data_IF_395777762133
#
_entry.id   IF_395777762133
#
_cell.length_a   1.000
_cell.length_b   1.000
_cell.length_c   1.000
_cell.angle_alpha   90.00
_cell.angle_beta   90.00
_cell.angle_gamma   90.00
#
_symmetry.space_group_name_H-M   'P 1'
#
loop_
_entity.id
_entity.type
_entity.pdbx_description
1 polymer ?
#
# COMPACT_ATOMS: atom_id res chain seq x y z
N UNK A 1 -49.87 35.85 19.33
CA UNK A 1 -48.52 36.92 18.74
C UNK A 1 -47.39 36.42 19.32
N UNK A 2 -46.14 35.44 18.90
CA UNK A 2 -45.64 35.02 19.95
C UNK A 2 -44.37 35.98 19.60
N UNK A 3 -43.97 36.76 20.31
CA UNK A 3 -42.68 37.47 20.06
C UNK A 3 -41.41 36.82 20.01
N UNK A 4 -40.52 36.15 19.16
CA UNK A 4 -39.66 36.09 19.28
C UNK A 4 -38.29 37.15 19.00
N UNK A 5 -37.75 36.95 20.33
CA UNK A 5 -36.66 37.19 21.08
C UNK A 5 -35.49 37.18 20.50
N UNK A 6 -34.80 37.97 19.96
CA UNK A 6 -33.73 38.02 19.19
C UNK A 6 -32.07 38.42 20.05
N UNK A 7 -31.61 37.25 20.79
CA UNK A 7 -30.58 37.62 21.55
C UNK A 7 -29.42 38.00 20.91
N UNK A 8 -28.89 38.86 21.31
CA UNK A 8 -27.22 39.08 20.45
C UNK A 8 -26.30 38.18 21.22
N UNK A 9 -25.43 37.93 20.62
CA UNK A 9 -24.40 36.80 21.23
C UNK A 9 -23.08 37.72 21.41
N UNK A 10 -22.50 38.56 22.68
CA UNK A 10 -21.37 38.61 23.24
C UNK A 10 -19.93 38.10 22.56
N UNK A 11 -19.33 39.19 21.85
CA UNK A 11 -17.84 38.71 21.40
C UNK A 11 -16.68 38.85 22.25
N UNK A 12 -16.17 37.49 23.10
CA UNK A 12 -14.94 37.91 23.54
C UNK A 12 -13.73 37.99 23.43
N UNK A 13 -13.32 37.61 21.83
CA UNK A 13 -12.21 37.32 21.25
C UNK A 13 -11.80 38.31 20.48
N UNK A 14 -10.26 39.52 20.89
CA UNK A 14 -10.00 40.29 20.07
C UNK A 14 -9.33 39.47 18.93
N UNK A 15 -9.25 38.22 18.34
CA UNK A 15 -8.78 37.72 17.19
C UNK A 15 -9.86 36.43 17.03
N UNK A 16 -10.38 36.75 15.66
CA UNK A 16 -10.94 36.21 14.99
C UNK A 16 -10.80 34.58 14.53
N UNK A 17 -11.27 33.51 15.37
CA UNK A 17 -11.32 32.11 14.94
C UNK A 17 -12.11 32.04 14.14
N UNK A 18 -12.12 31.09 13.29
CA UNK A 18 -12.98 30.94 11.90
C UNK A 18 -13.44 29.63 12.67
N UNK A 19 -14.96 29.79 12.97
CA UNK A 19 -15.86 28.74 13.46
C UNK A 19 -16.17 27.36 12.31
N UNK A 20 -15.45 26.64 12.99
CA UNK A 20 -16.29 25.17 11.96
C UNK A 20 -17.01 25.30 11.46
N UNK A 21 -17.08 25.46 9.63
CA UNK A 21 -18.34 25.55 9.06
C UNK A 21 -18.73 23.57 8.41
N UNK A 22 -20.03 23.53 8.30
CA UNK A 22 -20.32 22.61 7.37
C UNK A 22 -19.46 22.39 6.30
N UNK A 23 -18.47 20.91 6.09
CA UNK A 23 -18.15 20.54 4.95
C UNK A 23 -18.45 19.57 4.62
N UNK A 24 -19.36 19.41 3.11
CA UNK A 24 -20.10 18.54 2.66
C UNK A 24 -18.67 17.15 2.12
N UNK A 25 -19.00 15.91 2.01
CA UNK A 25 -18.35 15.04 1.05
C UNK A 25 -17.94 15.26 -0.22
N UNK A 26 -16.97 14.90 -0.55
CA UNK A 26 -16.80 15.85 -2.18
C UNK A 26 -17.57 14.35 -3.23
N UNK A 27 -18.60 14.63 -3.89
CA UNK A 27 -19.24 14.66 -4.65
C UNK A 27 -19.14 14.69 -6.00
N UNK A 28 -17.59 14.33 -6.55
CA UNK A 28 -17.67 14.79 -8.03
C UNK A 28 -18.91 14.52 -9.08
N UNK A 29 -18.79 15.08 -10.16
CA UNK A 29 -19.93 14.83 -11.18
C UNK A 29 -19.13 13.82 -12.30
N UNK A 30 -18.25 13.85 -12.52
CA UNK A 30 -17.46 12.76 -13.20
C UNK A 30 -16.26 12.26 -12.10
N UNK A 31 -15.52 11.01 -13.01
CA UNK A 31 -14.13 11.00 -12.19
C UNK A 31 -13.43 11.28 -13.08
N UNK A 32 -12.21 11.46 -12.17
CA UNK A 32 -11.01 12.27 -12.77
C UNK A 32 -10.07 11.25 -13.65
N UNK A 33 -10.27 10.11 -13.89
CA UNK A 33 -9.62 9.17 -14.69
C UNK A 33 -11.00 8.57 -15.58
N UNK A 34 -10.61 8.18 -16.36
CA UNK A 34 -11.91 7.24 -17.61
C UNK A 34 -11.67 5.67 -17.05
N UNK A 35 -10.55 5.48 -16.47
CA UNK A 35 -10.57 3.69 -16.36
C UNK A 35 -9.05 3.48 -14.92
N UNK A 36 -9.82 2.81 -14.31
CA UNK A 36 -8.42 2.06 -13.45
C UNK A 36 -7.45 1.53 -13.62
N UNK A 37 -5.97 2.12 -12.75
CA UNK A 37 -5.05 1.64 -13.42
C UNK A 37 -4.86 0.35 -13.53
N UNK A 38 -4.07 -0.78 -13.80
CA UNK A 38 -3.84 -2.10 -13.70
C UNK A 38 -2.74 -1.79 -12.80
N UNK A 39 -2.65 -3.31 -12.10
CA UNK A 39 -1.34 -3.48 -11.16
C UNK A 39 -0.28 -3.94 -12.13
N UNK A 40 0.65 -3.07 -11.91
CA UNK A 40 2.02 -3.51 -12.88
C UNK A 40 3.14 -4.37 -12.33
N UNK A 41 2.52 -4.59 -10.88
CA UNK A 41 3.68 -5.79 -10.12
C UNK A 41 2.70 -7.07 -9.88
N UNK A 42 2.82 -8.04 -11.10
CA UNK A 42 2.37 -9.37 -10.98
C UNK A 42 2.92 -10.14 -10.52
N UNK A 43 2.60 -11.46 -9.52
CA UNK A 43 3.42 -12.45 -8.73
C UNK A 43 4.35 -12.76 -9.92
N UNK A 44 3.67 -12.99 -11.11
CA UNK A 44 5.05 -13.65 -12.37
C UNK A 44 5.74 -12.82 -12.48
N UNK A 45 5.63 -11.56 -12.23
CA UNK A 45 6.71 -10.55 -12.65
C UNK A 45 7.64 -10.34 -11.52
N UNK A 46 7.21 -9.95 -10.27
CA UNK A 46 7.98 -10.44 -8.88
C UNK A 46 8.69 -11.04 -8.88
N UNK A 47 8.34 -12.83 -9.39
CA UNK A 47 9.39 -13.87 -9.39
C UNK A 47 10.05 -14.28 -10.85
N UNK A 48 11.05 -13.75 -10.95
CA UNK A 48 11.90 -13.75 -12.17
C UNK A 48 11.94 -15.16 -12.85
N UNK A 49 13.23 -15.59 -12.09
CA UNK A 49 13.63 -16.87 -12.13
C UNK A 49 14.71 -17.47 -11.05
N UNK A 50 14.60 -18.45 -10.73
CA UNK A 50 15.47 -19.26 -9.68
C UNK A 50 16.84 -18.75 -9.78
N UNK A 51 17.70 -18.86 -9.22
CA UNK A 51 18.80 -18.29 -9.13
C UNK A 51 19.68 -19.74 -9.05
N UNK A 52 20.39 -20.39 -10.16
CA UNK A 52 20.92 -22.04 -9.78
C UNK A 52 22.96 -22.07 -9.91
N UNK A 53 22.99 -20.44 -8.91
CA UNK A 53 24.57 -21.06 -9.18
C UNK A 53 25.24 -21.54 -8.14
N UNK A 54 26.12 -22.20 -8.01
CA UNK A 54 26.67 -23.46 -7.02
C UNK A 54 26.35 -22.91 -6.05
N UNK A 55 26.82 -21.72 -5.12
CA UNK A 55 26.43 -20.99 -4.03
C UNK A 55 24.78 -21.15 -3.81
N UNK A 56 24.36 -20.90 -4.22
CA UNK A 56 22.71 -20.69 -4.31
C UNK A 56 22.32 -21.83 -4.23
N UNK A 57 22.76 -23.35 -4.94
CA UNK A 57 22.30 -24.71 -4.58
C UNK A 57 22.77 -25.56 -3.18
N UNK A 58 23.72 -24.95 -3.04
CA UNK A 58 24.18 -25.59 -1.69
C UNK A 58 23.22 -24.83 -0.54
N UNK A 59 22.84 -23.68 -0.75
CA UNK A 59 21.61 -22.72 0.26
C UNK A 59 20.24 -23.46 0.27
N UNK A 60 19.97 -24.45 -0.82
CA UNK A 60 18.64 -25.08 -1.39
C UNK A 60 19.14 -26.43 -0.09
N UNK A 61 19.99 -26.95 -0.59
CA UNK A 61 20.58 -28.16 0.58
C UNK A 61 20.30 -27.89 2.35
N UNK A 62 20.94 -27.05 2.21
CA UNK A 62 21.92 -27.16 4.01
C UNK A 62 20.94 -26.16 4.60
N UNK A 63 20.26 -25.07 4.32
CA UNK A 63 19.57 -24.14 5.18
C UNK A 63 17.98 -24.36 4.74
N UNK A 64 17.73 -25.38 3.53
CA UNK A 64 16.28 -24.84 2.66
C UNK A 64 15.33 -23.70 2.54
N UNK A 65 16.55 -22.91 1.87
CA UNK A 65 16.28 -21.97 1.27
C UNK A 65 15.98 -21.64 -0.16
N UNK A 66 15.31 -20.92 -0.50
CA UNK A 66 15.18 -20.92 -2.26
C UNK A 66 15.93 -19.72 -2.33
N UNK A 67 16.50 -19.36 -3.37
CA UNK A 67 16.88 -18.09 -4.18
C UNK A 67 16.54 -17.66 -5.67
N UNK A 68 16.12 -16.62 -5.50
CA UNK A 68 15.43 -16.40 -6.73
C UNK A 68 15.88 -14.93 -7.46
N UNK A 69 16.00 -14.34 -8.29
CA UNK A 69 15.88 -13.31 -9.27
C UNK A 69 14.26 -12.59 -9.03
N UNK A 70 14.58 -11.16 -8.35
CA UNK A 70 13.21 -10.68 -8.26
C UNK A 70 13.57 -9.08 -8.91
N UNK A 71 12.18 -9.02 -8.86
CA UNK A 71 11.90 -7.53 -9.71
C UNK A 71 12.53 -6.04 -8.36
N UNK A 72 13.11 -5.37 -9.14
CA UNK A 72 13.91 -4.30 -7.63
C UNK A 72 13.01 -3.39 -7.06
N UNK A 73 11.65 -3.17 -7.60
CA UNK A 73 10.44 -2.54 -7.03
C UNK A 73 9.79 -3.57 -5.77
N UNK A 74 10.25 -4.95 -5.94
CA UNK A 74 9.53 -5.76 -5.30
C UNK A 74 10.00 -6.27 -3.70
N UNK A 75 8.84 -5.37 -2.48
CA UNK A 75 8.77 -5.76 -0.92
C UNK A 75 8.91 -7.23 -0.98
N UNK A 76 9.51 -7.35 0.43
CA UNK A 76 9.72 -8.35 1.25
C UNK A 76 8.25 -9.06 1.53
N UNK A 77 7.45 -8.26 1.69
CA UNK A 77 5.85 -8.82 1.44
C UNK A 77 4.99 -9.47 0.30
N UNK A 78 5.44 -8.54 -0.62
CA UNK A 78 4.81 -9.18 -1.97
C UNK A 78 5.81 -10.28 -2.44
N UNK A 79 6.86 -10.53 -2.19
CA UNK A 79 7.77 -11.64 -2.84
C UNK A 79 7.19 -12.50 -1.83
N UNK A 80 7.13 -12.51 -0.71
CA UNK A 80 6.02 -13.83 0.66
C UNK A 80 5.25 -14.01 -0.15
N UNK A 81 4.18 -13.24 -0.78
CA UNK A 81 3.15 -13.54 -0.93
C UNK A 81 3.11 -14.07 -2.47
N UNK A 82 3.91 -13.76 -3.45
CA UNK A 82 4.03 -14.48 -4.88
C UNK A 82 4.63 -15.45 -4.53
N UNK A 83 5.76 -15.97 -3.55
CA UNK A 83 6.13 -17.71 -3.46
C UNK A 83 4.54 -18.28 -2.60
N UNK A 84 4.20 -17.85 -1.93
CA UNK A 84 2.99 -19.22 -1.78
C UNK A 84 1.61 -18.69 -2.33
N UNK A 85 1.73 -17.76 -3.33
CA UNK A 85 0.69 -18.01 -4.69
C UNK A 85 1.38 -18.87 -5.99
N UNK A 86 2.21 -18.62 -6.20
CA UNK A 86 2.88 -19.18 -7.08
C UNK A 86 2.91 -21.02 -7.01
N UNK A 87 3.56 -21.15 -5.76
CA UNK A 87 4.27 -22.76 -5.34
C UNK A 87 3.29 -23.08 -4.30
N UNK A 88 2.47 -22.05 -3.35
CA UNK A 88 1.71 -22.67 -2.58
C UNK A 88 3.02 -23.06 -0.76
N UNK A 89 4.03 -22.11 -1.12
CA UNK A 89 5.16 -22.40 -0.03
C UNK A 89 4.83 -21.63 0.82
N UNK A 90 5.15 -21.52 2.52
CA UNK A 90 4.65 -20.68 3.59
C UNK A 90 6.39 -20.20 3.24
N UNK A 91 6.90 -19.00 3.42
CA UNK A 91 8.35 -18.53 3.61
C UNK A 91 8.03 -18.18 5.25
N UNK A 92 8.59 -18.50 5.96
CA UNK A 92 9.38 -18.06 7.57
C UNK A 92 9.67 -16.65 7.48
N UNK A 93 10.69 -16.47 6.27
CA UNK A 93 12.08 -14.97 6.49
C UNK A 93 11.93 -15.61 4.99
N UNK A 94 12.06 -13.91 4.87
CA UNK A 94 12.97 -13.40 3.43
C UNK A 94 13.69 -12.15 3.29
N UNK A 95 15.02 -13.05 2.96
CA UNK A 95 16.09 -12.21 3.11
C UNK A 95 16.57 -11.32 1.58
N UNK A 96 16.52 -10.55 1.26
CA UNK A 96 16.72 -9.60 -0.29
C UNK A 96 18.07 -8.85 -0.09
N UNK A 97 18.81 -8.95 -1.17
CA UNK A 97 19.99 -8.48 -1.53
C UNK A 97 19.73 -7.57 -2.85
N UNK A 98 20.40 -6.25 -2.77
CA UNK A 98 21.02 -6.01 -4.56
C UNK A 98 22.33 -5.74 -4.88
N UNK A 99 22.44 -6.44 -6.43
CA UNK A 99 23.53 -7.02 -6.79
C UNK A 99 23.95 -5.60 -7.47
#
# INVERSE_FOLDING_TARGET
MQKHFFSQKQKQKILAFAEKTLKEDRNPKYPCISAPSRNKLDHYQILKFPLTTESAMKKIEDNNTLVFIVDICADKKKIKDAVKKMYDIQAKKVNTLIR
#
